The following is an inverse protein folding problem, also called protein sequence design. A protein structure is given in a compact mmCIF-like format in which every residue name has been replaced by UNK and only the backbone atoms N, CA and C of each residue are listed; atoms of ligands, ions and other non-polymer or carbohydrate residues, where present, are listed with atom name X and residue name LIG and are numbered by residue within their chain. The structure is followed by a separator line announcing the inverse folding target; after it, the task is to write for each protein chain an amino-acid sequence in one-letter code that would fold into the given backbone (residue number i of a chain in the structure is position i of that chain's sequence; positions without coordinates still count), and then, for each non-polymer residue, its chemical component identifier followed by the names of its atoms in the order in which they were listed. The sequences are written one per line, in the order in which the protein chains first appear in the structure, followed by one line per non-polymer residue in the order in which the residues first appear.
data_IF_336624157068
#
_entry.id   IF_336624157068
#
_cell.length_a   1.000
_cell.length_b   1.000
_cell.length_c   1.000
_cell.angle_alpha   90.00
_cell.angle_beta   90.00
_cell.angle_gamma   90.00
#
_symmetry.space_group_name_H-M   'P 1'
#
loop_
_entity.id
_entity.type
_entity.pdbx_description
1 polymer ?
#
# COMPACT_ATOMS: atom_id res chain seq x y z
N UNK A 1 17.09 -11.35 -32.49
CA UNK A 1 15.17 -10.88 -32.35
C UNK A 1 14.77 -10.61 -33.98
N UNK A 2 13.84 -11.03 -33.63
CA UNK A 2 12.54 -10.88 -35.45
C UNK A 2 12.43 -9.39 -34.99
N UNK A 3 12.47 -8.43 -36.07
CA UNK A 3 12.27 -7.06 -35.44
C UNK A 3 10.46 -6.67 -35.26
N UNK A 4 10.09 -7.69 -35.46
CA UNK A 4 8.54 -7.62 -35.25
C UNK A 4 8.07 -8.19 -33.59
N UNK A 5 9.61 -8.46 -32.92
CA UNK A 5 9.26 -7.98 -31.52
C UNK A 5 9.70 -7.25 -30.72
N UNK A 6 10.36 -6.43 -31.71
CA UNK A 6 10.67 -5.33 -30.78
C UNK A 6 9.90 -4.21 -30.90
N UNK A 7 9.18 -3.79 -29.56
CA UNK A 7 7.82 -2.81 -29.25
C UNK A 7 8.94 -1.82 -28.79
N UNK A 8 9.01 -0.53 -29.66
CA UNK A 8 9.29 1.07 -29.53
C UNK A 8 8.84 1.09 -28.49
N UNK A 9 9.64 0.97 -27.16
CA UNK A 9 8.87 1.63 -25.90
C UNK A 9 8.44 2.84 -25.59
N UNK A 10 9.20 3.82 -26.28
CA UNK A 10 8.56 5.58 -26.64
C UNK A 10 7.43 5.77 -27.40
N UNK A 11 7.04 4.86 -28.22
CA UNK A 11 5.71 4.99 -28.95
C UNK A 11 4.40 4.73 -28.55
N UNK A 12 4.58 3.77 -27.03
CA UNK A 12 3.88 3.18 -26.77
C UNK A 12 3.11 4.50 -25.20
N UNK A 13 3.92 5.41 -25.18
CA UNK A 13 2.92 7.05 -24.73
C UNK A 13 2.96 8.28 -25.48
N UNK A 14 3.11 7.62 -26.61
CA UNK A 14 2.44 8.98 -27.49
C UNK A 14 0.78 8.91 -27.48
N UNK A 15 0.12 7.71 -26.95
CA UNK A 15 -0.55 7.79 -27.19
C UNK A 15 -1.77 8.10 -25.63
N UNK A 16 -3.20 8.51 -25.07
CA UNK A 16 -3.12 8.42 -24.06
C UNK A 16 -3.43 7.13 -23.12
N UNK A 17 -2.31 6.15 -22.35
CA UNK A 17 -2.05 5.18 -22.26
C UNK A 17 -2.34 5.07 -20.50
N UNK A 18 -2.86 3.36 -19.91
CA UNK A 18 -2.98 3.57 -18.39
C UNK A 18 -2.27 2.81 -18.51
N UNK A 19 -0.96 2.34 -18.86
CA UNK A 19 0.02 1.26 -18.86
C UNK A 19 1.01 1.57 -17.46
N UNK A 20 0.76 3.02 -17.25
CA UNK A 20 1.51 3.86 -16.03
C UNK A 20 1.01 3.11 -14.70
N UNK A 21 -0.23 3.53 -14.64
CA UNK A 21 -1.49 3.64 -13.68
C UNK A 21 -1.67 1.62 -13.38
N UNK A 22 -1.83 0.95 -14.05
CA UNK A 22 -2.09 -0.20 -13.64
C UNK A 22 -0.41 -1.05 -13.28
N UNK A 23 0.44 -0.65 -13.93
CA UNK A 23 2.01 -0.82 -13.24
C UNK A 23 1.76 -0.21 -11.77
N UNK A 24 1.56 0.97 -11.48
CA UNK A 24 1.72 1.53 -10.05
C UNK A 24 0.33 0.68 -9.32
N UNK A 25 -0.72 0.73 -10.12
CA UNK A 25 -1.43 -0.24 -9.00
C UNK A 25 -1.39 -1.34 -8.98
N UNK A 26 -0.80 -2.38 -9.33
CA UNK A 26 -0.18 -3.66 -8.62
C UNK A 26 1.09 -3.56 -7.90
N UNK A 27 1.98 -2.79 -7.92
CA UNK A 27 2.86 -2.08 -6.73
C UNK A 27 2.06 -1.97 -5.44
N UNK A 28 1.40 -1.00 -5.70
CA UNK A 28 -0.26 -0.50 -4.37
C UNK A 28 -1.08 -1.71 -3.76
N UNK A 29 -1.53 -2.67 -4.79
CA UNK A 29 -2.25 -3.86 -4.47
C UNK A 29 -0.88 -4.78 -3.46
N UNK A 30 0.33 -4.87 -3.83
CA UNK A 30 1.00 -6.19 -2.96
C UNK A 30 1.35 -4.94 -1.96
N UNK A 31 1.70 -3.61 -1.52
CA UNK A 31 1.64 -3.11 -0.38
C UNK A 31 0.53 -3.34 0.77
N UNK A 32 -0.57 -3.57 0.02
CA UNK A 32 -1.87 -3.51 0.59
C UNK A 32 -2.02 -4.65 1.41
N UNK A 33 -1.25 -5.79 0.36
CA UNK A 33 -1.15 -7.39 0.81
C UNK A 33 -0.33 -7.38 1.93
N UNK A 34 0.49 -6.84 1.97
CA UNK A 34 1.59 -7.39 2.83
C UNK A 34 1.10 -6.61 4.26
N UNK A 35 0.23 -5.38 4.31
CA UNK A 35 0.10 -4.90 5.41
C UNK A 35 -0.81 -5.79 6.03
N UNK A 36 -2.27 -6.42 5.42
CA UNK A 36 -3.19 -7.35 5.14
C UNK A 36 -2.95 -8.46 6.12
N UNK A 37 -1.61 -9.02 6.06
CA UNK A 37 -0.74 -9.98 6.06
C UNK A 37 -0.01 -9.92 7.65
N UNK A 38 0.32 -8.94 7.96
CA UNK A 38 1.11 -8.05 9.15
C UNK A 38 0.19 -7.96 9.81
N UNK A 39 -1.05 -7.51 10.06
CA UNK A 39 -2.22 -7.43 10.75
C UNK A 39 -2.76 -8.21 11.27
N UNK A 40 -3.14 -9.41 10.25
CA UNK A 40 -3.60 -11.15 10.72
C UNK A 40 -2.88 -11.85 11.53
N UNK A 41 -1.23 -11.34 11.25
CA UNK A 41 -0.45 -12.38 12.18
C UNK A 41 -0.61 -11.44 13.25
N UNK A 42 -0.35 -10.40 13.67
CA UNK A 42 -0.22 -9.64 14.77
C UNK A 42 -1.55 -9.75 15.49
N UNK A 43 -2.23 -10.20 15.01
CA UNK A 43 -3.67 -10.14 15.60
C UNK A 43 -3.72 -11.66 16.32
N UNK A 44 -3.14 -12.50 15.45
CA UNK A 44 -3.00 -14.23 16.02
C UNK A 44 -1.98 -14.04 16.53
N UNK A 45 -0.97 -13.19 16.62
CA UNK A 45 -0.23 -13.71 17.90
C UNK A 45 -0.50 -13.09 18.88
N UNK A 46 -1.12 -12.05 19.40
CA UNK A 46 -0.96 -11.68 20.74
C UNK A 46 -2.65 -11.66 21.18
N UNK A 47 -3.55 -12.57 20.67
CA UNK A 47 -4.24 -13.77 20.79
C UNK A 47 -3.83 -15.23 21.50
N UNK A 48 -2.78 -15.40 21.02
CA UNK A 48 -2.32 -16.82 21.61
C UNK A 48 -0.85 -16.74 22.09
N UNK A 49 0.08 -15.78 21.88
CA UNK A 49 1.43 -15.75 22.69
C UNK A 49 1.60 -14.53 23.58
N UNK A 50 1.15 -13.82 23.28
CA UNK A 50 1.18 -12.00 23.70
C UNK A 50 1.05 -12.15 25.28
N UNK A 51 1.75 -11.71 26.25
CA UNK A 51 1.59 -11.35 27.38
C UNK A 51 0.54 -10.36 28.32
N UNK A 52 -0.22 -10.05 29.34
CA UNK A 52 -0.62 -9.06 29.20
C UNK A 52 0.44 -8.04 30.17
N UNK A 53 0.49 -6.69 30.11
CA UNK A 53 1.45 -5.96 30.51
C UNK A 53 1.55 -5.84 32.17
N UNK A 54 2.48 -6.13 32.77
CA UNK A 54 2.30 -6.80 34.42
C UNK A 54 1.75 -5.45 35.40
N UNK A 55 1.27 -4.60 34.90
CA UNK A 55 0.70 -3.50 35.68
C UNK A 55 -0.56 -3.29 34.91
N UNK A 56 -0.99 -3.80 34.18
CA UNK A 56 -2.60 -3.68 33.26
C UNK A 56 -3.90 -4.57 34.55
N UNK A 57 -3.41 -5.69 35.36
CA UNK A 57 -4.43 -6.47 35.91
C UNK A 57 -5.23 -7.00 34.86
N UNK A 58 -4.95 -7.01 33.91
CA UNK A 58 -5.21 -8.17 33.07
C UNK A 58 -5.32 -9.62 32.88
N UNK A 59 -5.85 -10.48 32.71
CA UNK A 59 -5.88 -11.65 32.26
C UNK A 59 -5.07 -11.90 30.62
N UNK A 60 -5.42 -11.30 30.00
CA UNK A 60 -4.93 -11.44 28.59
C UNK A 60 -4.49 -9.98 27.99
N UNK A 61 -3.31 -10.73 27.00
CA UNK A 61 -2.87 -8.96 26.35
C UNK A 61 -4.39 -8.71 25.46
N UNK A 62 -4.99 -9.36 24.37
CA UNK A 62 -6.05 -9.13 23.59
C UNK A 62 -7.62 -8.32 24.45
N UNK A 63 -7.03 -8.11 25.58
CA UNK A 63 -8.04 -7.39 26.39
C UNK A 63 -7.22 -6.01 27.07
N UNK A 64 -6.62 -5.68 26.85
CA UNK A 64 -5.66 -4.07 26.87
C UNK A 64 -6.54 -3.16 25.94
N UNK A 65 -6.89 -2.18 26.18
CA UNK A 65 -7.66 -1.40 25.47
C UNK A 65 -6.86 -0.95 24.53
N UNK A 66 -5.26 -0.45 24.87
CA UNK A 66 -4.27 0.10 23.85
C UNK A 66 -4.00 -0.71 22.76
N UNK A 67 -3.85 -2.00 23.32
CA UNK A 67 -3.77 -3.13 22.04
C UNK A 67 -5.05 -2.91 20.65
N UNK A 68 -6.30 -3.57 21.65
CA UNK A 68 -7.76 -3.03 20.55
C UNK A 68 -7.27 -1.77 20.23
N UNK A 69 -7.58 -0.34 20.91
CA UNK A 69 -7.38 0.32 19.46
C UNK A 69 -6.22 0.81 18.70
N UNK A 70 -4.88 -0.01 19.11
CA UNK A 70 -4.15 0.26 17.63
C UNK A 70 -4.32 -0.95 16.88
N UNK A 71 -4.81 -2.08 17.37
CA UNK A 71 -5.77 -3.24 15.75
C UNK A 71 -6.56 -1.78 14.84
N UNK A 72 -7.53 -1.72 15.89
CA UNK A 72 -8.70 -0.71 15.47
C UNK A 72 -8.03 0.00 14.51
N UNK A 73 -6.92 0.70 14.83
CA UNK A 73 -6.64 1.89 13.99
C UNK A 73 -5.74 1.48 12.96
N UNK A 74 -5.44 0.57 12.63
CA UNK A 74 -4.51 -0.71 11.60
C UNK A 74 -5.83 -1.30 11.06
N UNK A 75 -6.73 -1.87 10.93
CA UNK A 75 -8.14 -1.61 10.15
C UNK A 75 -8.74 -0.87 9.98
N UNK A 76 -8.60 0.57 10.58
CA UNK A 76 -9.76 1.52 9.63
C UNK A 76 -8.77 2.20 8.57
N UNK A 77 -7.64 2.09 8.96
CA UNK A 77 -6.14 2.77 8.05
C UNK A 77 -6.10 1.75 6.50
N UNK A 78 -6.09 0.07 7.11
CA UNK A 78 -6.19 -0.54 5.99
C UNK A 78 -7.45 -0.53 4.57
N UNK A 79 -8.71 -0.41 5.76
CA UNK A 79 -9.65 -0.35 4.80
C UNK A 79 -9.69 0.69 3.85
N UNK A 80 -9.57 1.94 4.22
CA UNK A 80 -9.55 3.34 3.58
C UNK A 80 -8.29 3.07 2.55
N UNK A 81 -6.96 2.40 2.94
CA UNK A 81 -6.38 2.05 1.59
C UNK A 81 -6.56 1.18 0.58
N UNK A 82 -7.55 0.41 0.99
CA UNK A 82 -8.18 -0.71 0.00
C UNK A 82 -9.18 -0.24 -0.71
N UNK A 83 -10.44 1.05 -0.23
CA UNK A 83 -11.04 1.22 -0.38
C UNK A 83 -10.64 2.67 -1.87
N UNK A 84 -9.26 3.20 -1.85
CA UNK A 84 -9.08 4.11 -2.63
C UNK A 84 -8.16 2.98 -3.63
N UNK A 85 -8.00 2.14 -3.14
CA UNK A 85 -7.38 1.15 -4.26
C UNK A 85 -8.33 0.53 -5.10
N UNK A 86 -9.52 0.33 -4.50
CA UNK A 86 -10.38 0.02 -5.71
C UNK A 86 -11.25 0.56 -6.48
N UNK A 87 -11.05 2.23 -5.97
CA UNK A 87 -11.57 3.27 -6.97
C UNK A 87 -10.50 3.52 -8.07
N UNK A 88 -9.25 3.29 -7.42
CA UNK A 88 -8.40 3.16 -8.77
C UNK A 88 -8.13 2.07 -9.87
N UNK A 89 -9.08 0.87 -9.42
CA UNK A 89 -9.00 0.31 -10.34
C UNK A 89 -10.16 0.08 -11.09
N UNK A 90 -11.21 0.93 -10.51
CA UNK A 90 -12.49 1.00 -11.45
C UNK A 90 -12.28 2.25 -12.08
N UNK A 91 -11.39 3.07 -12.32
CA UNK A 91 -10.83 4.22 -12.59
C UNK A 91 -9.49 3.86 -14.28
N UNK A 92 -9.02 2.96 -13.45
CA UNK A 92 -8.16 1.89 -14.58
C UNK A 92 -9.07 1.23 -16.13
N UNK A 93 -10.69 0.55 -15.03
CA UNK A 93 -11.48 -0.06 -16.18
C UNK A 93 -12.00 1.09 -17.00
N UNK A 94 -12.12 2.36 -16.59
CA UNK A 94 -13.22 2.97 -17.24
C UNK A 94 -12.47 3.98 -18.19
N UNK A 95 -10.76 3.90 -17.73
CA UNK A 95 -9.86 4.65 -19.12
C UNK A 95 -9.47 3.66 -20.07
N UNK A 96 -9.59 2.26 -19.74
CA UNK A 96 -8.89 0.92 -20.84
C UNK A 96 -10.75 1.16 -21.54
N UNK A 97 -11.89 1.21 -21.19
CA UNK A 97 -13.16 1.55 -21.73
C UNK A 97 -13.49 2.46 -23.05
N UNK A 98 -13.32 3.42 -22.33
CA UNK A 98 -13.18 4.57 -22.84
C UNK A 98 -12.21 5.65 -22.86
N UNK A 99 -11.12 5.32 -23.49
CA UNK A 99 -9.78 6.21 -23.61
C UNK A 99 -10.01 7.65 -23.99
N UNK A 100 -9.58 8.46 -23.27
CA UNK A 100 -9.24 9.75 -22.94
C UNK A 100 -8.44 10.68 -22.52
N UNK A 101 -7.87 11.80 -22.58
CA UNK A 101 -6.94 12.07 -21.49
C UNK A 101 -7.31 12.29 -19.96
N UNK A 102 -8.67 12.89 -20.38
CA UNK A 102 -9.03 13.16 -18.66
C UNK A 102 -8.99 11.56 -17.38
N UNK A 103 -9.68 10.45 -18.64
CA UNK A 103 -9.94 9.38 -17.78
C UNK A 103 -8.38 8.67 -17.40
N UNK A 104 -7.50 8.67 -18.49
CA UNK A 104 -5.91 8.02 -18.17
C UNK A 104 -5.87 9.01 -16.87
N UNK A 105 -5.58 10.66 -16.56
CA UNK A 105 -5.38 11.02 -15.71
C UNK A 105 -6.36 10.89 -14.84
N UNK A 106 -7.29 10.82 -14.92
CA UNK A 106 -8.18 10.47 -13.27
C UNK A 106 -7.81 9.00 -12.24
N UNK A 107 -7.23 7.56 -13.48
CA UNK A 107 -6.76 6.65 -13.01
C UNK A 107 -5.75 6.71 -12.71
N UNK A 108 -4.54 7.88 -13.17
CA UNK A 108 -3.08 7.90 -12.37
C UNK A 108 -2.98 8.46 -11.31
N UNK A 109 -4.51 9.14 -11.25
CA UNK A 109 -4.03 10.24 -9.46
C UNK A 109 -4.51 8.98 -8.57
N UNK A 110 -5.69 8.17 -8.57
CA UNK A 110 -6.40 7.52 -7.77
C UNK A 110 -5.15 6.48 -7.62
N UNK A 111 -4.15 5.88 -8.71
CA UNK A 111 -3.34 4.74 -8.38
C UNK A 111 -2.22 5.77 -7.47
N UNK A 112 -2.17 6.93 -7.93
CA UNK A 112 -1.05 7.70 -6.81
C UNK A 112 -1.37 7.93 -5.34
N UNK A 113 -2.58 8.20 -5.36
CA UNK A 113 -3.24 8.33 -4.08
C UNK A 113 -3.53 6.86 -3.30
N UNK A 114 -3.87 5.60 -3.55
CA UNK A 114 -3.70 4.58 -3.51
C UNK A 114 -2.59 4.23 -3.02
N UNK A 115 -1.30 4.24 -3.94
CA UNK A 115 -0.22 3.62 -4.17
C UNK A 115 0.55 4.47 -2.26
N UNK A 116 0.16 6.56 -2.25
CA UNK A 116 0.59 6.75 -1.11
C UNK A 116 -0.18 6.12 0.37
N UNK A 117 -1.18 5.70 0.16
CA UNK A 117 -1.93 4.87 1.79
C UNK A 117 -1.26 3.45 2.19
N UNK A 118 -0.91 2.90 0.35
CA UNK A 118 -0.49 1.55 0.92
C UNK A 118 0.93 1.49 1.67
N UNK A 119 1.28 2.53 0.87
CA UNK A 119 2.79 2.10 1.47
C UNK A 119 3.03 3.04 2.72
N UNK A 120 2.21 4.08 2.89
CA UNK A 120 2.11 3.98 4.52
C UNK A 120 1.67 3.02 5.39
N UNK A 121 0.46 2.37 5.16
CA UNK A 121 0.33 1.46 6.44
C UNK A 121 0.70 0.07 6.19
N UNK A 122 1.66 -0.06 5.04
CA UNK A 122 2.44 -1.51 4.73
C UNK A 122 3.39 -1.24 5.99
N UNK A 123 3.86 -0.28 6.38
CA UNK A 123 5.37 0.19 6.88
C UNK A 123 4.69 -0.26 8.58
N UNK A 124 3.34 1.23 8.68
CA UNK A 124 2.92 1.18 9.81
C UNK A 124 2.99 -0.46 10.50
N UNK A 125 1.84 -1.09 9.63
CA UNK A 125 1.09 -2.12 10.18
C UNK A 125 2.58 -3.28 10.82
N UNK A 126 3.58 -3.48 9.98
CA UNK A 126 5.18 -4.35 9.91
C UNK A 126 5.64 -4.07 11.33
N UNK A 127 5.63 -2.61 11.17
CA UNK A 127 6.57 -2.10 12.81
C UNK A 127 5.66 -2.24 13.91
N UNK A 128 3.82 -2.28 13.94
CA UNK A 128 3.73 -2.26 15.47
C UNK A 128 3.14 -3.80 15.37
N UNK A 129 3.19 -4.88 14.71
CA UNK A 129 3.28 -6.26 14.60
C UNK A 129 4.44 -6.24 16.18
N UNK A 130 5.26 -5.92 16.22
CA UNK A 130 6.37 -6.19 17.28
C UNK A 130 5.96 -5.14 18.62
N UNK A 131 5.40 -4.04 18.22
CA UNK A 131 5.33 -3.17 19.52
C UNK A 131 4.02 -3.88 19.85
N UNK A 132 3.10 -4.51 19.79
CA UNK A 132 1.77 -4.97 20.10
C UNK A 132 2.05 -6.71 20.63
N UNK A 133 3.08 -7.08 19.73
CA UNK A 133 2.94 -8.85 20.07
C UNK A 133 4.20 -8.85 21.26
N UNK A 134 5.22 -8.06 21.63
CA UNK A 134 6.14 -8.11 22.75
C UNK A 134 7.23 -8.52 22.11
N UNK A 135 8.48 -8.51 23.05
CA UNK A 135 9.71 -8.95 22.68
C UNK A 135 9.86 -10.32 22.11
N UNK A 136 9.09 -11.69 22.67
CA UNK A 136 9.14 -12.85 21.98
C UNK A 136 8.99 -12.80 20.47
N UNK A 137 8.28 -12.13 19.88
CA UNK A 137 8.30 -11.66 18.54
C UNK A 137 9.17 -11.92 17.83
N UNK A 138 9.82 -11.07 18.50
CA UNK A 138 11.76 -11.40 17.11
C UNK A 138 12.33 -12.54 17.29
N UNK A 139 11.84 -13.87 17.84
CA UNK A 139 12.66 -14.74 17.42
C UNK A 139 12.55 -15.16 16.18
N UNK A 140 13.55 -15.11 15.45
CA UNK A 140 14.13 -15.58 14.49
C UNK A 140 13.48 -16.74 13.60
N UNK A 141 13.18 -18.04 14.63
CA UNK A 141 12.36 -19.11 14.10
C UNK A 141 10.92 -18.41 13.74
N UNK A 142 10.23 -17.50 14.21
CA UNK A 142 8.75 -16.87 14.01
C UNK A 142 8.97 -15.97 12.90
N UNK A 143 10.19 -15.44 12.33
CA UNK A 143 10.36 -15.00 10.98
C UNK A 143 9.53 -13.88 10.72
N UNK A 144 8.42 -13.02 11.59
CA UNK A 144 8.06 -11.84 11.77
C UNK A 144 8.44 -10.75 10.99
N UNK A 145 9.51 -10.47 10.80
CA UNK A 145 10.39 -9.12 10.42
C UNK A 145 9.88 -9.52 8.78
N UNK A 146 9.86 -10.54 8.09
CA UNK A 146 9.48 -10.76 6.91
C UNK A 146 8.53 -9.64 6.35
N UNK A 147 7.48 -9.05 7.49
CA UNK A 147 6.56 -8.56 6.32
C UNK A 147 7.37 -7.12 6.27
N UNK A 148 8.26 -6.27 7.81
CA UNK A 148 8.85 -5.01 7.59
C UNK A 148 9.78 -5.10 6.02
N UNK A 149 10.36 -6.40 6.10
CA UNK A 149 11.54 -6.19 5.18
C UNK A 149 11.16 -6.49 3.52
N UNK A 150 9.80 -7.01 3.21
CA UNK A 150 9.36 -7.29 2.39
C UNK A 150 8.89 -5.41 2.02
N UNK A 151 8.12 -4.94 2.69
CA UNK A 151 7.41 -3.82 2.86
C UNK A 151 8.64 -2.38 2.81
N UNK A 152 9.19 -2.97 3.58
CA UNK A 152 10.97 -1.76 3.28
C UNK A 152 10.95 -2.01 1.99
N UNK A 153 11.45 -2.88 1.06
CA UNK A 153 12.24 -3.29 0.12
C UNK A 153 11.45 -2.78 -0.96
N UNK A 154 9.96 -3.25 -0.92
CA UNK A 154 9.17 -2.90 -2.07
C UNK A 154 8.70 -1.39 -2.21
N UNK A 155 8.80 -1.22 -0.88
CA UNK A 155 7.68 0.35 -0.87
C UNK A 155 9.15 1.75 -1.56
N UNK A 156 10.54 0.81 -1.54
CA UNK A 156 11.52 1.76 -2.26
C UNK A 156 11.89 1.75 -3.84
N UNK A 157 10.60 1.03 -4.56
CA UNK A 157 10.46 0.68 -6.20
C UNK A 157 10.43 2.41 -6.74
N UNK A 158 9.35 3.28 -6.00
CA UNK A 158 9.73 4.59 -6.62
C UNK A 158 9.50 5.49 -5.05
N UNK A 159 10.17 6.34 -4.81
CA UNK A 159 9.89 7.75 -3.88
C UNK A 159 8.24 8.19 -3.59
N UNK A 160 7.97 7.35 -2.66
CA UNK A 160 6.68 8.38 -2.17
C UNK A 160 6.45 9.38 -2.00
N UNK A 161 7.46 10.34 -1.63
CA UNK A 161 7.48 11.59 -1.64
C UNK A 161 7.22 12.25 -2.65
N UNK A 162 7.41 11.54 -3.72
CA UNK A 162 7.12 12.23 -4.99
C UNK A 162 5.69 12.39 -5.32
N UNK A 163 5.14 11.64 -5.01
CA UNK A 163 3.43 10.77 -5.25
C UNK A 163 2.41 11.65 -4.79
N UNK A 164 3.09 12.38 -3.18
CA UNK A 164 2.68 13.42 -3.07
C UNK A 164 2.31 14.58 -3.70
N UNK A 165 3.91 15.10 -4.11
CA UNK A 165 3.81 16.59 -4.53
C UNK A 165 2.90 15.94 -6.22
N UNK A 166 2.98 14.95 -6.69
CA UNK A 166 2.09 14.77 -7.88
C UNK A 166 0.61 14.96 -7.23
N UNK A 167 0.05 14.61 -6.31
CA UNK A 167 -1.37 14.42 -5.86
C UNK A 167 -1.83 15.84 -5.74
N UNK A 168 -0.53 16.33 -4.79
CA UNK A 168 -1.05 17.72 -4.26
C UNK A 168 -0.75 19.19 -5.52
N UNK A 169 0.23 18.59 -6.53
CA UNK A 169 0.25 19.96 -8.06
C UNK A 169 -1.12 19.35 -8.60
N UNK A 170 -2.16 18.06 -8.58
CA UNK A 170 -3.31 18.25 -9.35
C UNK A 170 -3.91 19.02 -8.52
N UNK A 171 -4.72 18.65 -7.11
CA UNK A 171 -4.96 19.59 -6.59
C UNK A 171 -5.22 21.36 -6.22
N UNK A 172 -4.15 21.30 -6.51
CA UNK A 172 -3.83 22.78 -6.08
C UNK A 172 -3.45 23.71 -7.38
N UNK A 173 -2.94 23.46 -8.29
CA UNK A 173 -2.39 23.93 -9.55
C UNK A 173 -2.97 23.40 -10.65
N UNK A 174 -4.00 22.80 -10.74
CA UNK A 174 -5.09 22.02 -12.13
C UNK A 174 -3.70 21.15 -13.13
N UNK A 175 -2.41 20.72 -12.45
CA UNK A 175 -1.49 20.06 -13.18
C UNK A 175 -1.69 19.31 -13.46
N UNK A 176 -1.94 18.45 -14.53
CA UNK A 176 -2.43 16.77 -15.21
C UNK A 176 -1.02 15.98 -14.66
N UNK A 177 -1.26 14.95 -13.87
CA UNK A 177 -0.22 13.86 -13.93
C UNK A 177 0.72 13.33 -15.02
N UNK A 178 1.97 13.50 -14.86
CA UNK A 178 3.16 12.93 -16.29
C UNK A 178 2.35 10.95 -16.25
N UNK A 179 2.75 10.84 -17.63
CA UNK A 179 2.46 9.56 -18.63
C UNK A 179 4.00 9.09 -18.76
N UNK A 180 4.15 8.13 -17.21
CA UNK A 180 5.74 7.33 -17.59
C UNK A 180 5.13 6.32 -16.60
N UNK A 181 5.80 5.27 -16.47
CA UNK A 181 6.12 3.96 -15.72
C UNK A 181 6.01 4.53 -14.29
N UNK A 182 6.27 5.31 -14.27
CA UNK A 182 6.93 5.86 -12.23
C UNK A 182 5.54 6.88 -12.14
N UNK A 183 4.62 7.28 -12.82
CA UNK A 183 3.92 8.23 -12.35
C UNK A 183 2.68 7.77 -11.20
#
# INVERSE_FOLDING_TARGET
MDAQYIVPIYQAFEKPTVAGAISQFIQAAVDAGIARGAIEETIQYVRLHSRPWVDSGLEKASDDPYTIANIGELKIKLRAAEAVLDLAGDAIDQAIAQPSEEHANEATLLVAEAKVLTTEIAILASNKLFELSGTRSTLSELNLDRHWRNARTHTLHDPVRWKFNLVGNYYLNNIHLPRHAWS
#
